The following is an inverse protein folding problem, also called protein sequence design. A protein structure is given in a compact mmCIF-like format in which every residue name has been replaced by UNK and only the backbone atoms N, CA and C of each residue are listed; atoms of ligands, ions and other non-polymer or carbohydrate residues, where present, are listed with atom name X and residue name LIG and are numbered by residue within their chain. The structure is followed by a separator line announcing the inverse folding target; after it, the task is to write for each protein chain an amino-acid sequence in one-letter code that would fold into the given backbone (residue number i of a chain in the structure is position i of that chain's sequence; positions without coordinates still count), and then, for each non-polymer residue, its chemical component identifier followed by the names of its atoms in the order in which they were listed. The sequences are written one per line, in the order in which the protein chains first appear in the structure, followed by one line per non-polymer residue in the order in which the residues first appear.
data_IF_641485055623
#
_entry.id   IF_641485055623
#
_cell.length_a   1.000
_cell.length_b   1.000
_cell.length_c   1.000
_cell.angle_alpha   90.00
_cell.angle_beta   90.00
_cell.angle_gamma   90.00
#
_symmetry.space_group_name_H-M   'P 1'
#
loop_
_entity.id
_entity.type
_entity.pdbx_description
1 polymer ?
#
# COMPACT_ATOMS: atom_id res chain seq x y z
N UNK A 1 30.18 6.54 -27.45
CA UNK A 1 28.97 7.32 -27.24
C UNK A 1 28.52 6.96 -25.81
N UNK A 2 28.50 7.61 -24.71
CA UNK A 2 27.80 7.14 -23.93
C UNK A 2 26.08 7.48 -23.92
N UNK A 3 25.43 6.20 -23.87
CA UNK A 3 23.65 6.71 -24.72
C UNK A 3 22.85 6.77 -23.42
N UNK A 4 22.50 8.41 -23.16
CA UNK A 4 21.85 8.29 -21.98
C UNK A 4 20.16 8.31 -21.89
N UNK A 5 19.96 7.04 -20.77
CA UNK A 5 18.60 6.44 -20.68
C UNK A 5 17.89 7.32 -19.74
N UNK A 6 17.04 8.08 -20.01
CA UNK A 6 16.08 8.63 -18.99
C UNK A 6 14.78 7.58 -19.01
N UNK A 7 14.53 6.78 -17.87
CA UNK A 7 14.01 6.15 -17.63
C UNK A 7 12.60 6.70 -16.64
N UNK A 8 11.66 6.86 -17.03
CA UNK A 8 10.40 7.27 -16.02
C UNK A 8 10.20 5.96 -15.28
N UNK A 9 10.12 6.99 -13.61
CA UNK A 9 9.62 5.26 -12.99
C UNK A 9 8.40 6.33 -12.51
N UNK A 10 7.07 5.24 -12.47
CA UNK A 10 5.74 5.57 -12.11
C UNK A 10 6.38 5.38 -10.27
N UNK A 11 5.71 6.52 -9.75
CA UNK A 11 5.35 6.65 -7.93
C UNK A 11 3.82 6.47 -7.78
N UNK A 12 3.51 5.97 -6.52
CA UNK A 12 4.65 5.35 -5.76
C UNK A 12 4.85 4.22 -5.73
N UNK A 13 5.54 3.31 -5.15
CA UNK A 13 6.18 2.21 -5.34
C UNK A 13 5.95 1.33 -3.92
N UNK A 14 5.15 0.33 -4.63
CA UNK A 14 4.93 -0.44 -3.23
C UNK A 14 5.52 -1.95 -4.19
N UNK A 15 6.35 -1.99 -2.72
CA UNK A 15 7.01 -3.27 -2.95
C UNK A 15 6.25 -4.21 -1.53
N UNK A 16 5.75 -5.09 -1.55
CA UNK A 16 5.17 -6.97 -0.62
C UNK A 16 5.66 -7.51 -0.75
N UNK A 17 5.86 -8.11 0.17
CA UNK A 17 7.07 -9.50 0.86
C UNK A 17 5.97 -10.62 1.55
N UNK A 18 6.31 -11.76 0.56
CA UNK A 18 5.61 -12.64 1.68
C UNK A 18 5.56 -13.05 2.56
N UNK A 19 7.22 -12.85 3.17
CA UNK A 19 7.27 -13.06 4.61
C UNK A 19 7.72 -11.82 5.45
N UNK A 20 7.65 -11.81 6.97
CA UNK A 20 8.35 -10.07 7.60
C UNK A 20 9.88 -10.36 7.48
N UNK A 21 10.09 -9.07 7.53
CA UNK A 21 11.46 -8.18 7.62
C UNK A 21 12.20 -8.25 5.79
N UNK A 22 11.06 -8.74 5.20
CA UNK A 22 11.47 -8.00 3.68
C UNK A 22 11.92 -9.09 3.00
N UNK A 23 11.51 -10.06 3.58
CA UNK A 23 11.98 -11.74 2.88
C UNK A 23 11.07 -12.67 1.92
N UNK A 24 11.18 -13.63 1.67
CA UNK A 24 10.34 -14.18 0.42
C UNK A 24 10.34 -13.63 -0.56
N UNK A 25 9.59 -14.35 -1.31
CA UNK A 25 8.53 -13.37 -2.54
C UNK A 25 8.64 -12.51 -2.63
N UNK A 26 8.43 -11.25 -3.62
CA UNK A 26 7.97 -9.98 -3.63
C UNK A 26 7.27 -9.57 -4.88
N UNK A 27 6.66 -8.71 -4.73
CA UNK A 27 6.19 -8.10 -5.88
C UNK A 27 5.95 -6.49 -5.85
N UNK A 28 5.88 -5.85 -6.53
CA UNK A 28 6.04 -4.89 -7.14
C UNK A 28 5.09 -4.01 -7.22
N UNK A 29 4.21 -2.94 -6.95
CA UNK A 29 3.11 -2.44 -7.57
C UNK A 29 3.46 -0.52 -7.61
N UNK A 30 3.08 0.07 -8.83
CA UNK A 30 3.79 1.25 -9.42
C UNK A 30 2.60 1.84 -9.21
N UNK A 31 2.20 3.03 -9.21
CA UNK A 31 1.30 4.10 -9.00
C UNK A 31 0.32 4.23 -7.74
N UNK A 32 -0.81 5.06 -8.13
CA UNK A 32 -1.57 4.77 -7.10
C UNK A 32 -2.47 3.54 -7.55
N UNK A 33 -2.60 2.93 -6.22
CA UNK A 33 -2.92 0.93 -5.81
C UNK A 33 -3.95 1.19 -4.77
N UNK A 34 -4.71 0.04 -5.18
CA UNK A 34 -5.27 -0.45 -3.53
C UNK A 34 -5.05 -1.89 -4.08
N UNK A 35 -5.20 -2.90 -2.69
CA UNK A 35 -4.51 -4.02 -2.78
C UNK A 35 -5.96 -4.82 -1.76
N UNK A 36 -6.98 -5.27 -2.04
CA UNK A 36 -8.13 -5.40 -1.78
C UNK A 36 -8.13 -6.38 -0.63
N UNK A 37 -7.20 -8.01 -0.88
CA UNK A 37 -6.95 -9.28 0.02
C UNK A 37 -5.39 -9.56 -0.31
N UNK A 38 -4.62 -8.93 1.21
CA UNK A 38 -3.44 -9.53 0.95
C UNK A 38 -3.23 -11.03 0.91
N UNK A 39 -4.02 -11.87 1.75
CA UNK A 39 -4.11 -13.39 1.44
C UNK A 39 -3.93 -14.10 -0.22
N UNK A 40 -4.58 -13.11 -0.97
CA UNK A 40 -4.91 -13.30 -2.72
C UNK A 40 -3.57 -13.03 -3.37
N UNK A 41 -2.46 -12.26 -2.40
CA UNK A 41 -1.25 -11.84 -3.52
C UNK A 41 0.15 -12.60 -2.47
N UNK A 42 0.49 -13.27 -3.21
CA UNK A 42 1.80 -14.07 -2.75
C UNK A 42 1.56 -15.12 -1.70
N UNK A 43 0.02 -15.47 -1.53
CA UNK A 43 -0.19 -16.31 -0.15
C UNK A 43 -0.26 -15.74 0.84
N UNK A 44 -0.08 -14.60 0.75
CA UNK A 44 0.00 -13.73 2.16
C UNK A 44 1.10 -12.83 1.96
N UNK A 45 0.59 -11.47 2.52
CA UNK A 45 1.96 -10.42 2.48
C UNK A 45 1.63 -10.05 4.44
N UNK A 46 2.81 -10.83 4.45
CA UNK A 46 3.86 -10.04 5.87
C UNK A 46 4.71 -8.86 5.78
N UNK A 47 4.90 -8.30 5.09
CA UNK A 47 5.53 -7.02 5.12
C UNK A 47 5.85 -6.13 3.94
N UNK A 48 6.23 -5.25 4.15
CA UNK A 48 5.78 -4.04 3.02
C UNK A 48 6.74 -3.09 2.74
N UNK A 49 7.20 -2.16 1.59
CA UNK A 49 7.74 -0.89 1.58
C UNK A 49 7.17 -0.31 0.72
N UNK A 50 7.11 1.11 1.18
CA UNK A 50 6.46 1.78 0.25
C UNK A 50 6.99 3.43 0.21
N UNK A 51 7.86 3.59 -1.04
CA UNK A 51 8.50 4.88 -1.47
C UNK A 51 7.50 5.74 -2.60
N UNK A 52 7.58 7.30 -2.17
CA UNK A 52 6.82 7.95 -3.15
C UNK A 52 8.57 8.89 -3.36
N UNK A 53 8.32 9.81 -4.12
CA UNK A 53 9.01 11.22 -4.24
C UNK A 53 8.42 12.08 -3.76
N UNK A 54 7.13 12.42 -3.15
CA UNK A 54 6.33 13.09 -2.76
C UNK A 54 6.22 12.58 -0.96
N UNK A 55 6.38 13.95 -0.60
CA UNK A 55 6.37 13.53 1.22
C UNK A 55 5.27 13.48 2.28
N UNK A 56 4.45 13.86 1.08
CA UNK A 56 2.74 13.88 1.85
C UNK A 56 1.61 12.50 0.65
N UNK A 57 2.72 11.78 0.52
CA UNK A 57 2.32 10.11 -0.15
C UNK A 57 1.32 9.70 1.15
N UNK A 58 0.51 8.84 0.77
CA UNK A 58 -0.34 8.04 1.97
C UNK A 58 -0.53 6.75 1.63
N UNK A 59 0.10 5.91 2.29
CA UNK A 59 0.30 4.68 2.77
C UNK A 59 -1.52 4.51 3.46
N UNK A 60 -2.03 3.74 3.24
CA UNK A 60 -3.52 3.50 4.14
C UNK A 60 -3.41 1.66 4.32
N UNK A 61 -3.47 1.43 5.88
CA UNK A 61 -3.21 -0.30 5.60
C UNK A 61 -4.95 -0.08 6.99
N UNK A 62 -5.43 -1.45 6.66
CA UNK A 62 -7.11 -1.84 6.88
C UNK A 62 -6.82 -3.08 7.39
N UNK A 63 -7.62 -3.49 8.74
CA UNK A 63 -8.02 -4.66 9.57
C UNK A 63 -8.59 -5.90 8.81
N UNK A 64 -9.29 -5.25 7.87
CA UNK A 64 -10.49 -6.65 6.94
C UNK A 64 -9.88 -6.04 5.37
N UNK A 65 -10.73 -7.01 4.58
CA UNK A 65 -10.58 -7.05 3.10
C UNK A 65 -11.21 -5.70 2.14
N UNK A 66 -11.09 -5.72 1.54
CA UNK A 66 -11.76 -4.65 0.42
C UNK A 66 -11.67 -3.05 1.48
N UNK A 67 -10.50 -2.37 1.58
CA UNK A 67 -10.25 -1.32 2.42
C UNK A 67 -11.53 -1.13 3.84
N UNK A 68 -11.62 -2.46 4.60
CA UNK A 68 -12.17 -2.09 5.55
C UNK A 68 -11.94 -2.46 6.92
N UNK A 69 -12.86 -2.32 8.30
CA UNK A 69 -12.86 -2.07 9.37
C UNK A 69 -11.58 -1.42 10.14
N UNK A 70 -11.21 -0.99 11.07
CA UNK A 70 -9.98 -0.62 11.71
C UNK A 70 -8.82 -0.14 10.90
N UNK A 71 -8.42 1.12 10.66
CA UNK A 71 -7.27 1.46 9.64
C UNK A 71 -6.00 2.34 10.37
N UNK A 72 -4.94 2.45 9.66
CA UNK A 72 -3.84 3.25 10.14
C UNK A 72 -3.00 3.87 9.14
N UNK A 73 -2.99 5.36 9.00
CA UNK A 73 -2.66 6.04 7.90
C UNK A 73 -0.82 6.43 8.83
N UNK A 74 -0.39 6.21 7.45
CA UNK A 74 0.67 6.41 7.09
C UNK A 74 1.45 7.85 5.87
N UNK A 75 2.76 8.63 6.53
CA UNK A 75 2.76 9.62 5.75
C UNK A 75 4.12 9.39 5.33
N UNK A 76 4.32 9.88 4.19
CA UNK A 76 5.35 9.68 3.47
C UNK A 76 5.98 8.34 3.07
N UNK A 77 7.53 8.35 3.09
CA UNK A 77 8.19 6.56 3.15
C UNK A 77 7.68 6.31 4.10
N UNK A 78 7.40 4.68 3.95
CA UNK A 78 6.82 4.33 5.16
C UNK A 78 7.38 2.56 4.54
N UNK A 79 8.21 1.64 6.01
CA UNK A 79 8.76 0.28 5.32
C UNK A 79 7.58 -0.33 6.95
N UNK A 80 7.49 -1.31 6.63
CA UNK A 80 6.13 -2.07 7.62
C UNK A 80 6.83 -3.38 7.58
N UNK A 81 7.89 -3.49 8.49
CA UNK A 81 8.38 -5.05 8.62
C UNK A 81 7.83 -6.32 8.68
N UNK A 82 6.90 -5.92 9.67
CA UNK A 82 5.76 -6.89 10.01
C UNK A 82 4.49 -6.00 9.74
N UNK A 83 3.00 -7.00 9.42
CA UNK A 83 2.08 -6.87 9.55
C UNK A 83 0.99 -7.21 10.35
N UNK A 84 1.55 -8.32 11.01
CA UNK A 84 0.85 -9.21 11.98
C UNK A 84 0.38 -8.08 13.40
N UNK A 85 -0.72 -8.06 13.53
CA UNK A 85 -0.98 -7.10 15.08
C UNK A 85 -1.07 -6.03 15.15
N UNK A 86 -1.06 -5.19 13.42
CA UNK A 86 -0.04 -3.98 13.87
C UNK A 86 -1.38 -2.85 13.72
N UNK A 87 -2.29 -3.31 13.76
CA UNK A 87 -3.63 -2.33 14.10
C UNK A 87 -4.13 -3.15 15.46
N UNK A 88 -4.06 -2.52 16.78
CA UNK A 88 -4.32 -2.84 18.25
C UNK A 88 -4.52 -4.53 18.04
N UNK A 89 -3.74 -5.05 17.76
CA UNK A 89 -3.82 -6.66 17.85
C UNK A 89 -4.72 -7.63 16.42
N UNK A 90 -4.41 -6.50 15.34
CA UNK A 90 -5.34 -7.07 14.35
C UNK A 90 -4.27 -7.19 13.21
N UNK A 91 -4.17 -8.16 12.53
CA UNK A 91 -3.43 -7.92 11.37
C UNK A 91 -3.89 -6.89 9.90
N UNK A 92 -2.96 -6.92 9.55
CA UNK A 92 -3.40 -5.83 7.76
C UNK A 92 -3.96 -7.14 6.88
N UNK A 93 -5.27 -6.65 6.61
CA UNK A 93 -5.84 -7.58 5.54
C UNK A 93 -5.89 -6.78 4.23
N UNK A 94 -5.54 -5.29 3.80
CA UNK A 94 -5.76 -4.71 2.77
C UNK A 94 -5.19 -3.30 3.19
N UNK A 95 -5.22 -2.92 1.49
CA UNK A 95 -3.99 -1.65 1.73
C UNK A 95 -4.45 -0.45 0.61
N UNK A 96 -3.98 0.54 0.78
CA UNK A 96 -4.30 1.76 -0.23
C UNK A 96 -2.79 2.27 -0.57
N UNK A 97 -1.87 2.37 -1.49
CA UNK A 97 -0.66 3.27 -1.95
C UNK A 97 -0.99 4.50 -2.88
N UNK A 98 -0.81 5.55 -2.14
CA UNK A 98 -1.02 7.01 -3.28
C UNK A 98 0.26 7.79 -3.03
N UNK A 99 0.25 8.40 -4.33
CA UNK A 99 1.50 9.51 -4.36
C UNK A 99 0.63 10.48 -3.45
N UNK A 100 -0.50 10.68 -3.89
CA UNK A 100 -1.39 11.66 -3.17
C UNK A 100 -1.75 12.04 -1.45
N UNK A 101 -2.12 13.14 -0.92
CA UNK A 101 -2.49 13.31 0.37
C UNK A 101 -4.06 12.47 0.48
N UNK A 102 -4.47 11.83 0.69
CA UNK A 102 -5.81 11.35 1.29
C UNK A 102 -5.49 11.86 2.85
N UNK A 103 -7.43 12.65 2.90
CA UNK A 103 -7.76 12.66 4.32
C UNK A 103 -8.83 12.02 4.74
N UNK A 104 -8.49 12.20 6.27
CA UNK A 104 -9.24 10.91 7.03
C UNK A 104 -11.16 11.12 6.29
N UNK A 105 -11.80 12.24 5.94
CA UNK A 105 -12.38 12.05 5.35
C UNK A 105 -12.76 11.24 4.19
N UNK A 106 -11.84 11.39 3.12
CA UNK A 106 -11.84 10.59 1.91
C UNK A 106 -11.39 9.04 2.75
N UNK A 107 -10.77 8.83 3.21
CA UNK A 107 -10.49 7.45 3.94
C UNK A 107 -11.60 6.74 4.40
N UNK A 108 -12.53 7.72 5.10
CA UNK A 108 -13.41 6.90 5.41
C UNK A 108 -14.74 6.59 4.62
N UNK A 109 -14.52 7.41 3.54
CA UNK A 109 -15.62 7.64 2.46
C UNK A 109 -15.21 6.29 1.64
N UNK A 110 -13.97 5.99 1.42
CA UNK A 110 -13.48 4.65 0.88
C UNK A 110 -13.75 3.70 1.82
N UNK A 111 -13.79 3.84 3.18
CA UNK A 111 -14.36 2.45 3.75
C UNK A 111 -15.74 2.04 4.40
N UNK A 112 -16.13 3.46 3.78
CA UNK A 112 -17.55 3.38 3.70
C UNK A 112 -18.28 2.20 2.27
N UNK A 113 -17.59 3.20 1.26
CA UNK A 113 -18.21 2.48 0.00
C UNK A 113 -17.42 1.47 -1.05
N UNK A 114 -16.27 0.99 -0.25
CA UNK A 114 -15.37 0.28 -0.44
C UNK A 114 -14.78 0.34 -1.83
N UNK A 115 -14.85 1.49 -2.77
CA UNK A 115 -14.61 2.17 -4.31
C UNK A 115 -13.16 3.44 -3.88
N UNK A 116 -12.26 3.01 -4.52
CA UNK A 116 -11.29 3.71 -4.44
C UNK A 116 -11.53 5.21 -5.68
N UNK A 117 -11.09 6.26 -5.17
CA UNK A 117 -11.23 7.17 -6.54
C UNK A 117 -10.60 6.81 -8.18
N UNK A 118 -11.08 7.87 -9.11
CA UNK A 118 -10.66 6.92 -10.94
C UNK A 118 -9.39 7.17 -10.53
N UNK A 119 -8.80 6.48 -11.34
CA UNK A 119 -7.02 6.69 -11.48
C UNK A 119 -5.92 5.67 -10.45
N UNK A 120 -6.79 4.47 -9.66
CA UNK A 120 -6.33 3.93 -8.84
C UNK A 120 -6.08 1.95 -9.39
N UNK A 121 -5.49 1.83 -9.67
CA UNK A 121 -4.88 0.34 -9.74
C UNK A 121 -5.78 -0.45 -8.57
N UNK A 122 -6.77 -1.48 -9.30
CA UNK A 122 -7.02 -1.80 -8.03
C UNK A 122 -6.60 -3.46 -8.49
N UNK A 123 -5.97 -4.04 -7.09
CA UNK A 123 -5.56 -5.71 -7.09
C UNK A 123 -6.69 -6.66 -6.14
#
# INVERSE_FOLDING_TARGET
MKKTVHVSQTYPRLTVYSEENYFGRSRIYRGNTGLRNLDNILGGVESLRFFSTRSNATLVVFTRPNFQGGFRVFRGNTNLRDLDDLIRGNDVESLISTNQRLTLAEIRAIRRNRSLPSGYNLV
#
